data_IF_968299153462
#
_entry.id   IF_968299153462
#
_cell.length_a   1.000
_cell.length_b   1.000
_cell.length_c   1.000
_cell.angle_alpha   90.00
_cell.angle_beta   90.00
_cell.angle_gamma   90.00
#
_symmetry.space_group_name_H-M   'P 1'
#
loop_
_entity.id
_entity.type
_entity.pdbx_description
1 polymer ?
#
# COMPACT_ATOMS: atom_id res chain seq x y z
N UNK A 1 -18.39 34.38 -19.59
CA UNK A 1 -18.79 33.06 -20.51
C UNK A 1 -17.21 32.23 -19.89
N UNK A 2 -18.01 31.09 -20.04
CA UNK A 2 -17.36 29.45 -19.08
C UNK A 2 -16.47 29.39 -20.05
N UNK A 3 -14.86 28.65 -19.41
CA UNK A 3 -13.57 27.71 -19.74
C UNK A 3 -13.30 27.76 -20.92
N UNK A 4 -12.03 27.39 -20.35
CA UNK A 4 -11.10 26.11 -21.46
C UNK A 4 -9.86 26.74 -21.53
N UNK A 5 -8.72 26.70 -20.38
CA UNK A 5 -7.21 26.14 -20.60
C UNK A 5 -7.06 25.28 -19.66
N UNK A 6 -7.77 24.81 -18.28
CA UNK A 6 -7.66 24.00 -17.23
C UNK A 6 -8.11 22.68 -18.27
N UNK A 7 -7.81 22.29 -19.76
CA UNK A 7 -8.20 21.32 -19.88
C UNK A 7 -6.61 20.96 -21.24
N UNK A 8 -5.57 21.06 -20.12
CA UNK A 8 -4.66 20.71 -21.05
C UNK A 8 -3.37 20.00 -19.95
N UNK A 9 -3.51 19.79 -18.86
CA UNK A 9 -2.21 19.02 -18.30
C UNK A 9 -3.32 18.00 -17.35
N UNK A 10 -4.55 17.33 -17.65
CA UNK A 10 -4.65 16.35 -17.33
C UNK A 10 -3.57 15.08 -18.10
N UNK A 11 -3.11 14.08 -17.68
CA UNK A 11 -2.06 13.45 -18.12
C UNK A 11 -0.26 13.11 -17.66
N UNK A 12 0.35 14.36 -16.14
CA UNK A 12 1.19 13.42 -15.59
C UNK A 12 0.64 12.95 -14.70
N UNK A 13 0.74 11.72 -14.05
CA UNK A 13 0.56 10.75 -12.69
C UNK A 13 1.46 11.64 -11.88
N UNK A 14 1.67 13.01 -11.17
CA UNK A 14 2.09 12.51 -10.31
C UNK A 14 1.43 12.90 -8.43
N UNK A 15 0.93 11.71 -8.83
CA UNK A 15 0.30 11.12 -7.36
C UNK A 15 1.55 10.44 -6.51
N UNK A 16 2.46 11.62 -6.18
CA UNK A 16 3.86 11.47 -5.36
C UNK A 16 3.57 11.15 -3.96
N UNK A 17 2.09 10.68 -3.38
CA UNK A 17 1.26 11.02 -2.03
C UNK A 17 1.23 9.81 -1.88
N UNK A 18 0.89 9.12 -2.60
CA UNK A 18 0.51 7.15 -2.34
C UNK A 18 2.27 6.48 -1.55
N UNK A 19 3.37 6.88 -2.01
CA UNK A 19 4.68 6.90 -1.24
C UNK A 19 4.94 7.54 -0.13
N UNK A 20 4.23 8.37 0.49
CA UNK A 20 4.86 8.79 1.58
C UNK A 20 3.76 8.09 3.06
N UNK A 21 4.26 6.61 2.58
CA UNK A 21 4.30 5.65 3.99
C UNK A 21 5.78 5.34 3.98
N UNK A 22 6.17 6.42 4.99
CA UNK A 22 7.78 6.28 5.73
C UNK A 22 8.64 5.58 4.97
N UNK A 23 9.36 5.86 4.05
CA UNK A 23 10.72 5.64 3.38
C UNK A 23 11.33 3.79 3.87
N UNK A 24 10.52 3.04 4.39
CA UNK A 24 10.81 1.65 5.25
C UNK A 24 10.16 0.38 4.53
N UNK A 25 8.98 0.92 4.08
CA UNK A 25 7.90 0.14 3.38
C UNK A 25 8.94 -0.61 2.16
N UNK A 26 9.70 -1.48 1.61
CA UNK A 26 10.22 -1.72 0.39
C UNK A 26 9.14 -2.25 -0.48
N UNK A 27 8.82 -1.46 -1.75
CA UNK A 27 7.61 -2.07 -2.46
C UNK A 27 7.19 -3.21 -2.72
N UNK A 28 8.23 -4.31 -2.36
CA UNK A 28 7.55 -5.75 -2.44
C UNK A 28 6.56 -6.25 -0.66
N UNK A 29 6.92 -5.66 -0.13
CA UNK A 29 6.29 -6.02 1.09
C UNK A 29 4.92 -5.31 1.20
N UNK A 30 4.69 -4.05 0.20
CA UNK A 30 3.47 -3.68 -0.08
C UNK A 30 2.65 -4.88 -1.04
N UNK A 31 3.29 -4.38 -1.89
CA UNK A 31 2.82 -5.92 -3.23
C UNK A 31 2.41 -7.74 -2.10
N UNK A 32 2.81 -7.87 -1.18
CA UNK A 32 2.67 -9.54 -0.99
C UNK A 32 1.91 -8.94 0.31
N UNK A 33 1.76 -8.31 1.18
CA UNK A 33 0.55 -7.53 2.01
C UNK A 33 -1.05 -8.00 0.88
N UNK A 34 -0.87 -7.08 -0.06
CA UNK A 34 -2.04 -7.08 -1.06
C UNK A 34 -2.55 -8.62 -1.20
N UNK A 35 -1.25 -9.00 -1.89
CA UNK A 35 -1.69 -10.65 -2.42
C UNK A 35 -2.49 -11.40 -1.04
N UNK A 36 -1.73 -10.99 -0.27
CA UNK A 36 -2.20 -12.06 1.08
C UNK A 36 -3.99 -11.64 1.23
N UNK A 37 -3.98 -10.70 1.35
CA UNK A 37 -4.96 -10.28 1.39
C UNK A 37 -6.41 -10.82 0.64
N UNK A 38 -5.78 -10.23 -0.89
CA UNK A 38 -6.64 -11.28 -2.10
C UNK A 38 -6.79 -12.39 -2.32
N UNK A 39 -6.18 -13.24 -1.82
CA UNK A 39 -5.81 -14.39 -1.66
C UNK A 39 -6.68 -15.07 -0.70
N UNK A 40 -6.55 -14.54 0.76
CA UNK A 40 -7.55 -14.87 1.76
C UNK A 40 -8.26 -13.50 2.47
N UNK A 41 -9.26 -12.61 1.89
CA UNK A 41 -10.00 -11.67 2.70
C UNK A 41 -10.46 -11.64 3.33
N UNK A 42 -10.76 -12.66 4.38
CA UNK A 42 -10.47 -12.68 5.83
C UNK A 42 -9.63 -12.83 6.92
N UNK A 43 -8.31 -12.44 6.53
CA UNK A 43 -7.01 -12.62 6.67
C UNK A 43 -7.01 -11.10 7.46
N UNK A 44 -6.73 -10.95 9.18
CA UNK A 44 -6.70 -9.81 9.43
C UNK A 44 -4.66 -9.58 9.39
N UNK A 45 -4.63 -8.07 9.95
CA UNK A 45 -3.65 -7.19 9.57
C UNK A 45 -2.40 -8.03 10.19
N UNK A 46 -2.84 -8.25 11.67
CA UNK A 46 -1.91 -9.00 12.50
C UNK A 46 -1.45 -10.51 11.90
N UNK A 47 -2.46 -11.14 11.40
CA UNK A 47 -2.08 -12.61 10.55
C UNK A 47 -0.90 -12.60 9.61
N UNK A 48 -0.86 -11.38 8.22
CA UNK A 48 -0.48 -10.82 7.53
C UNK A 48 0.84 -10.52 8.14
N UNK A 49 1.36 -9.57 8.90
CA UNK A 49 2.43 -9.56 9.80
C UNK A 49 2.89 -11.13 10.00
N UNK A 50 2.51 -11.60 10.72
CA UNK A 50 3.02 -13.16 11.08
C UNK A 50 3.70 -14.28 9.76
N UNK A 51 3.18 -13.92 8.62
CA UNK A 51 2.98 -14.37 7.54
C UNK A 51 4.47 -14.08 6.59
N UNK A 52 4.26 -12.64 6.79
CA UNK A 52 5.67 -11.74 6.35
C UNK A 52 7.14 -12.23 7.15
N UNK A 53 7.12 -12.84 8.54
CA UNK A 53 7.98 -12.84 9.24
C UNK A 53 8.15 -14.66 8.63
N UNK A 54 7.11 -15.58 8.87
CA UNK A 54 7.18 -16.91 8.62
C UNK A 54 7.96 -16.83 6.96
N UNK A 55 7.75 -16.23 5.92
CA UNK A 55 8.04 -15.88 4.90
C UNK A 55 10.12 -15.34 4.71
N UNK A 56 9.99 -15.31 5.70
CA UNK A 56 11.34 -14.35 5.91
C UNK A 56 11.34 -12.90 5.01
N UNK A 57 10.83 -12.37 4.69
CA UNK A 57 10.32 -11.17 3.40
C UNK A 57 10.99 -10.18 4.56
N UNK A 58 10.33 -10.01 5.52
CA UNK A 58 10.73 -8.80 6.26
C UNK A 58 11.38 -9.89 7.55
N UNK A 59 12.45 -8.92 7.74
CA UNK A 59 13.60 -9.14 9.51
C UNK A 59 12.32 -8.83 10.78
N UNK A 60 12.17 -9.06 11.62
CA UNK A 60 11.68 -8.47 13.23
C UNK A 60 11.77 -6.89 13.05
N UNK A 61 12.95 -6.27 12.64
CA UNK A 61 13.05 -4.71 12.65
C UNK A 61 12.11 -4.42 11.93
N UNK A 62 12.13 -4.65 10.52
CA UNK A 62 11.54 -4.21 9.49
C UNK A 62 10.06 -4.62 9.16
N UNK A 63 9.16 -4.98 9.95
CA UNK A 63 8.11 -5.88 9.92
C UNK A 63 7.25 -4.28 10.30
N UNK A 64 5.89 -4.11 9.55
CA UNK A 64 5.19 -3.17 9.31
C UNK A 64 4.30 -2.99 10.64
N UNK A 65 4.26 -2.04 11.35
CA UNK A 65 2.79 -2.26 12.19
C UNK A 65 1.62 -2.36 11.84
N UNK A 66 0.69 -2.87 12.65
CA UNK A 66 -0.69 -3.77 12.63
C UNK A 66 -1.59 -2.39 11.81
N UNK A 67 -1.33 -1.35 12.65
CA UNK A 67 -1.72 -0.15 11.65
C UNK A 67 -1.33 0.56 10.34
N UNK A 68 0.40 0.31 10.41
CA UNK A 68 0.26 0.56 8.64
C UNK A 68 0.08 -0.27 7.68
N UNK A 69 -0.14 -1.81 8.18
CA UNK A 69 -1.05 -2.64 7.21
C UNK A 69 -1.59 -2.53 7.06
N UNK A 70 -2.94 -1.96 8.10
CA UNK A 70 -4.39 -1.47 7.78
C UNK A 70 -4.67 -0.25 6.64
N UNK A 71 -3.58 1.25 7.08
CA UNK A 71 -3.39 1.66 6.03
C UNK A 71 -3.20 1.40 4.31
N UNK A 72 -2.04 0.65 4.65
CA UNK A 72 -2.00 0.27 3.44
C UNK A 72 -2.88 -0.82 2.16
N UNK A 73 -3.74 -1.39 3.10
CA UNK A 73 -5.24 -2.19 2.59
C UNK A 73 -6.02 -1.11 2.31
N UNK A 74 -6.16 0.07 3.21
CA UNK A 74 -7.12 0.93 2.23
C UNK A 74 -6.52 2.20 1.38
N UNK A 75 -5.63 2.49 1.68
CA UNK A 75 -5.08 3.30 0.46
C UNK A 75 -5.21 2.44 -1.21
N UNK A 76 -5.04 0.85 -1.29
CA UNK A 76 -4.94 0.24 -2.49
C UNK A 76 -6.90 0.40 -2.39
N UNK A 77 -7.39 0.16 -2.07
CA UNK A 77 -9.12 0.41 -2.27
C UNK A 77 -9.83 1.88 -3.01
N UNK A 78 -8.94 2.84 -2.78
CA UNK A 78 -8.86 4.06 -2.98
C UNK A 78 -8.14 4.43 -4.49
N UNK A 79 -6.88 3.29 -4.93
CA UNK A 79 -6.43 3.87 -5.71
C UNK A 79 -6.63 2.37 -7.24
N UNK A 80 -8.19 1.82 -6.97
CA UNK A 80 -8.91 0.78 -7.83
C UNK A 80 -10.08 1.86 -8.06
#
# INVERSE_FOLDING_TARGET
>A
MLSKVWRCAILLKQDSSVWQIMQVATPTVVKKILRFKQENPGMFAWEIREQLISQRICEPHNIPSVSSVNRILREQRSLA
#
